data_IF_016103976907
#
_entry.id   IF_016103976907
#
_cell.length_a   1.000
_cell.length_b   1.000
_cell.length_c   1.000
_cell.angle_alpha   90.00
_cell.angle_beta   90.00
_cell.angle_gamma   90.00
#
_symmetry.space_group_name_H-M   'P 1'
#
loop_
_entity.id
_entity.type
_entity.pdbx_description
1 polymer ?
#
# COMPACT_ATOMS: atom_id res chain seq x y z
N UNK A 1 31.37 30.83 -32.49
CA UNK A 1 30.59 29.41 -31.82
C UNK A 1 30.24 30.56 -30.08
N UNK A 2 28.73 30.53 -29.71
CA UNK A 2 28.29 30.85 -28.54
C UNK A 2 27.33 30.05 -28.58
N UNK A 3 27.26 29.31 -27.59
CA UNK A 3 25.75 28.39 -27.41
C UNK A 3 25.45 29.01 -26.06
N UNK A 4 24.22 29.73 -26.33
CA UNK A 4 23.45 30.04 -24.54
C UNK A 4 23.18 28.98 -24.21
N UNK A 5 23.60 28.41 -22.80
CA UNK A 5 22.90 27.57 -22.14
C UNK A 5 20.81 27.93 -21.73
N UNK A 6 20.20 27.54 -22.48
CA UNK A 6 19.14 27.52 -22.07
C UNK A 6 18.38 27.69 -20.73
N UNK A 7 18.13 28.34 -20.03
CA UNK A 7 17.69 28.43 -18.93
C UNK A 7 16.85 27.59 -18.70
N UNK A 8 16.71 26.68 -18.03
CA UNK A 8 15.36 25.53 -17.90
C UNK A 8 14.69 25.69 -16.71
N UNK A 9 13.24 26.22 -17.73
CA UNK A 9 12.27 27.09 -17.06
C UNK A 9 11.63 25.87 -16.52
N UNK A 10 11.46 25.59 -14.78
CA UNK A 10 10.88 24.99 -13.92
C UNK A 10 9.36 25.42 -13.65
N UNK A 11 8.43 24.64 -14.02
CA UNK A 11 6.95 24.96 -13.99
C UNK A 11 6.66 24.29 -12.59
N UNK A 12 6.42 24.78 -11.94
CA UNK A 12 5.28 24.83 -10.49
C UNK A 12 4.02 23.63 -10.84
N UNK A 13 3.53 23.09 -10.53
CA UNK A 13 1.80 21.99 -10.38
C UNK A 13 1.55 21.80 -9.33
N UNK A 14 0.41 22.49 -8.37
CA UNK A 14 -0.40 21.93 -7.36
C UNK A 14 -0.58 21.21 -7.47
N UNK A 15 -0.33 19.56 -6.83
CA UNK A 15 -1.01 18.47 -7.37
C UNK A 15 -2.43 18.84 -6.48
N UNK A 16 -2.47 19.31 -4.91
CA UNK A 16 -3.51 19.17 -4.16
C UNK A 16 -3.80 20.59 -3.95
N UNK A 17 -4.76 21.16 -3.89
CA UNK A 17 -4.72 22.68 -3.65
C UNK A 17 -6.48 23.01 -2.90
N UNK A 18 -5.72 23.85 -1.73
CA UNK A 18 -7.12 24.12 -0.74
C UNK A 18 -8.38 22.62 -0.75
N UNK A 19 -7.47 21.70 -0.15
CA UNK A 19 -8.69 21.01 0.67
C UNK A 19 -8.68 20.90 2.07
N UNK A 20 -9.85 20.72 2.60
CA UNK A 20 -10.29 20.63 3.47
C UNK A 20 -11.27 19.49 3.66
N UNK A 21 -10.94 18.13 4.62
CA UNK A 21 -11.14 17.25 4.64
C UNK A 21 -11.01 16.67 5.69
N UNK A 22 -12.80 16.11 6.59
CA UNK A 22 -12.47 15.44 7.40
C UNK A 22 -12.90 13.99 7.88
N UNK A 23 -12.51 12.84 8.04
CA UNK A 23 -13.19 11.93 8.22
C UNK A 23 -13.20 10.64 9.22
N UNK A 24 -14.53 10.57 9.40
CA UNK A 24 -15.21 9.84 11.23
C UNK A 24 -14.64 8.51 10.88
N UNK A 25 -14.52 7.83 12.24
CA UNK A 25 -13.92 6.43 12.00
C UNK A 25 -15.19 5.69 11.37
N UNK A 26 -14.81 4.23 11.18
CA UNK A 26 -15.80 3.55 10.29
C UNK A 26 -16.08 4.15 8.80
N UNK A 27 -15.76 5.22 8.71
CA UNK A 27 -16.57 5.98 7.40
C UNK A 27 -15.87 5.05 5.64
N UNK A 28 -16.37 5.04 5.14
CA UNK A 28 -15.72 4.49 3.49
C UNK A 28 -16.00 6.24 2.77
N UNK A 29 -14.41 6.43 2.31
CA UNK A 29 -14.40 7.27 1.12
C UNK A 29 -13.36 6.91 0.09
N UNK A 30 -14.78 7.21 -1.43
CA UNK A 30 -13.89 7.07 -2.67
C UNK A 30 -13.64 8.66 -2.94
N UNK A 31 -12.64 8.22 -3.16
CA UNK A 31 -11.51 9.35 -4.11
C UNK A 31 -11.57 9.01 -5.47
N UNK A 32 -12.10 9.86 -5.63
CA UNK A 32 -12.24 9.62 -7.75
C UNK A 32 -11.94 10.90 -8.65
N UNK A 33 -11.35 11.04 -9.62
CA UNK A 33 -10.92 12.10 -10.41
C UNK A 33 -10.09 11.71 -11.69
N UNK A 34 -9.85 12.40 -12.61
CA UNK A 34 -8.89 11.92 -13.84
C UNK A 34 -7.65 11.65 -13.32
N UNK A 35 -6.95 10.89 -14.37
CA UNK A 35 -5.61 10.99 -14.18
C UNK A 35 -4.70 12.82 -13.92
N UNK A 36 -3.80 12.66 -13.39
CA UNK A 36 -3.16 13.63 -12.86
C UNK A 36 -3.98 14.88 -12.19
N UNK A 37 -5.25 14.45 -11.72
CA UNK A 37 -5.89 15.00 -11.01
C UNK A 37 -5.15 15.70 -8.96
N UNK A 38 -4.13 14.58 -8.82
CA UNK A 38 -3.88 14.49 -7.96
C UNK A 38 -4.08 13.39 -6.41
N UNK A 39 -4.76 12.58 -6.92
CA UNK A 39 -5.37 11.53 -6.09
C UNK A 39 -4.46 10.03 -5.45
N UNK A 40 -3.36 10.33 -5.90
CA UNK A 40 -2.25 9.05 -5.48
C UNK A 40 -0.97 10.41 -4.61
N UNK A 41 -1.02 11.97 -4.61
CA UNK A 41 -0.55 12.97 -3.76
C UNK A 41 -1.18 12.68 -2.59
N UNK A 42 -2.43 13.15 -2.72
CA UNK A 42 -3.55 13.23 -1.36
C UNK A 42 -3.24 11.70 -0.26
N UNK A 43 -3.49 10.55 -1.25
CA UNK A 43 -3.21 9.05 -0.92
C UNK A 43 -1.96 9.23 0.31
N UNK A 44 -0.58 9.62 -0.36
CA UNK A 44 0.68 9.46 0.08
C UNK A 44 1.10 10.84 1.22
N UNK A 45 0.14 11.59 0.58
CA UNK A 45 0.15 12.80 2.21
C UNK A 45 -0.74 12.25 3.69
N UNK A 46 -1.86 11.64 3.25
CA UNK A 46 -2.58 11.49 3.85
C UNK A 46 -1.92 10.08 4.87
N UNK A 47 -1.09 8.97 4.35
CA UNK A 47 -0.41 8.20 5.17
C UNK A 47 0.87 8.15 5.34
N UNK A 48 1.14 10.00 5.73
CA UNK A 48 2.82 10.30 6.04
C UNK A 48 3.66 10.12 4.88
N UNK A 49 3.81 9.28 3.67
CA UNK A 49 4.87 9.09 2.91
C UNK A 49 5.37 10.56 2.47
N UNK A 50 4.81 11.35 1.75
CA UNK A 50 4.77 12.85 1.69
C UNK A 50 4.28 13.93 2.22
N UNK A 51 4.91 14.62 2.95
CA UNK A 51 4.83 16.02 3.96
C UNK A 51 3.81 16.72 2.77
N UNK A 52 2.78 17.41 3.40
CA UNK A 52 2.32 18.50 3.04
C UNK A 52 2.97 19.85 2.81
N UNK A 53 2.99 20.79 1.09
CA UNK A 53 3.68 21.05 1.37
C UNK A 53 3.36 22.70 2.28
N UNK A 54 1.94 22.60 2.27
CA UNK A 54 1.25 23.90 3.11
C UNK A 54 0.18 23.34 3.86
N UNK A 55 -0.54 24.05 5.15
CA UNK A 55 -1.37 23.24 6.02
C UNK A 55 -1.32 22.20 7.25
N UNK A 56 -1.76 21.29 7.27
CA UNK A 56 -1.46 20.28 8.43
C UNK A 56 -2.52 18.81 8.17
N UNK A 57 -2.27 17.98 8.57
CA UNK A 57 -2.55 16.66 8.47
C UNK A 57 -2.71 15.90 9.95
N UNK A 58 -3.60 15.80 10.40
CA UNK A 58 -3.57 15.25 11.82
C UNK A 58 -4.46 13.67 11.53
N UNK A 59 -3.68 12.71 12.09
CA UNK A 59 -4.44 10.98 11.62
C UNK A 59 -3.97 10.92 13.13
N UNK A 60 -5.43 9.78 13.50
CA UNK A 60 -5.84 9.20 14.67
C UNK A 60 -5.55 7.79 14.75
N UNK A 61 -4.57 7.11 14.75
CA UNK A 61 -4.63 5.41 14.55
C UNK A 61 -3.20 5.28 13.33
N UNK A 62 -3.44 3.74 13.36
CA UNK A 62 -2.40 2.87 12.43
C UNK A 62 -2.78 3.13 10.99
N UNK A 63 -2.21 3.89 9.91
CA UNK A 63 -2.61 4.02 8.29
C UNK A 63 -1.55 2.72 7.87
N UNK A 64 -2.28 1.62 7.40
CA UNK A 64 -2.00 1.08 5.94
C UNK A 64 -2.12 1.69 4.71
N UNK A 65 -1.52 1.47 3.94
CA UNK A 65 -1.64 1.54 2.34
C UNK A 65 -1.06 0.25 1.61
N UNK A 66 -2.15 -0.26 0.71
CA UNK A 66 -1.89 -0.75 -0.51
C UNK A 66 -1.19 -0.30 -1.30
N UNK A 67 -1.28 1.27 -1.14
CA UNK A 67 -0.22 1.99 -2.50
C UNK A 67 1.80 1.01 -1.72
N UNK A 68 1.69 0.79 -0.48
CA UNK A 68 2.68 0.29 -0.10
C UNK A 68 2.87 -1.25 0.00
N UNK A 69 2.30 -2.18 -1.37
CA UNK A 69 2.20 -3.46 -1.46
C UNK A 69 3.38 -4.11 -1.34
N UNK A 70 3.41 -5.00 -0.11
CA UNK A 70 4.77 -5.52 -0.41
C UNK A 70 6.51 -4.26 -0.19
N UNK A 71 6.41 -3.72 0.90
CA UNK A 71 7.07 -3.03 1.36
C UNK A 71 7.67 -3.34 2.58
N UNK A 72 9.10 -3.46 2.66
CA UNK A 72 9.73 -4.77 2.85
C UNK A 72 10.13 -5.88 2.51
N UNK A 73 9.25 -5.81 1.10
CA UNK A 73 9.87 -7.47 0.40
C UNK A 73 10.84 -7.16 0.02
N UNK A 74 11.66 -8.53 0.31
CA UNK A 74 12.83 -8.90 -1.21
C UNK A 74 12.69 -9.64 -1.54
N UNK A 75 12.92 -9.81 -2.92
CA UNK A 75 12.88 -10.73 -4.15
C UNK A 75 14.00 -11.64 -3.68
N UNK A 76 14.88 -11.73 -3.09
CA UNK A 76 15.71 -12.47 -2.73
C UNK A 76 15.36 -13.63 -1.40
N UNK A 77 14.40 -13.17 -0.92
CA UNK A 77 14.20 -13.57 0.35
C UNK A 77 12.70 -14.66 0.16
N UNK A 78 12.75 -15.50 1.21
CA UNK A 78 11.57 -16.78 0.75
C UNK A 78 10.20 -15.75 1.71
N UNK A 79 8.99 -16.12 0.54
CA UNK A 79 7.88 -16.04 1.00
C UNK A 79 7.34 -15.75 2.43
N UNK A 80 7.81 -16.68 3.28
CA UNK A 80 7.93 -16.37 4.54
C UNK A 80 8.76 -15.39 4.96
N UNK A 81 9.56 -14.85 5.00
CA UNK A 81 10.82 -14.23 5.71
C UNK A 81 10.18 -13.25 5.14
N UNK A 82 9.49 -12.38 3.99
CA UNK A 82 8.66 -11.02 3.48
C UNK A 82 7.18 -11.03 4.36
N UNK A 83 6.82 -12.22 4.56
CA UNK A 83 5.64 -12.14 5.88
C UNK A 83 6.17 -11.12 6.81
N UNK A 84 7.33 -11.98 7.88
CA UNK A 84 7.70 -11.22 8.57
C UNK A 84 8.15 -10.20 8.48
N UNK A 85 8.81 -9.89 6.98
CA UNK A 85 9.54 -8.54 6.58
C UNK A 85 8.23 -7.39 6.76
N UNK A 86 7.35 -7.61 5.79
CA UNK A 86 6.42 -6.93 5.66
C UNK A 86 5.08 -6.40 6.96
N UNK A 87 5.04 -7.73 8.15
CA UNK A 87 4.31 -7.68 9.43
C UNK A 87 5.25 -6.39 9.93
N UNK A 88 6.91 -6.66 10.34
CA UNK A 88 7.24 -5.69 10.78
C UNK A 88 7.02 -4.43 10.30
N UNK A 89 7.36 -4.19 9.12
CA UNK A 89 6.80 -2.89 8.23
C UNK A 89 5.90 -2.11 8.92
N UNK A 90 5.03 -2.96 8.68
CA UNK A 90 3.48 -2.84 8.99
C UNK A 90 3.10 -2.32 10.37
N UNK A 91 4.78 -2.82 12.03
CA UNK A 91 4.72 -2.25 12.97
C UNK A 91 3.93 -3.59 14.06
N UNK A 92 3.79 -4.33 13.22
CA UNK A 92 3.94 -5.77 14.02
C UNK A 92 4.73 -6.25 15.00
N UNK A 93 4.74 -6.97 16.06
CA UNK A 93 5.54 -7.43 16.78
C UNK A 93 5.92 -8.80 15.95
N UNK A 94 7.00 -9.66 16.56
CA UNK A 94 7.57 -10.68 15.84
C UNK A 94 6.12 -11.75 16.58
N UNK A 95 5.92 -12.07 17.40
CA UNK A 95 4.78 -12.86 18.13
C UNK A 95 3.77 -12.13 17.38
N UNK A 96 3.19 -11.07 17.19
CA UNK A 96 2.02 -10.94 16.34
C UNK A 96 1.75 -11.63 15.21
N UNK A 97 2.79 -11.57 14.06
CA UNK A 97 3.13 -12.14 12.68
C UNK A 97 2.93 -13.89 12.74
N UNK A 98 3.62 -14.15 13.74
CA UNK A 98 3.87 -15.88 14.21
C UNK A 98 2.58 -15.95 14.20
N UNK A 99 1.57 -15.72 15.26
CA UNK A 99 0.34 -15.67 15.40
C UNK A 99 -0.80 -15.65 14.21
N UNK A 100 -0.58 -15.03 13.52
CA UNK A 100 -1.62 -14.54 12.22
C UNK A 100 -0.73 -14.96 10.78
N UNK A 101 0.67 -15.89 11.14
CA UNK A 101 1.22 -16.40 9.69
C UNK A 101 0.65 -17.50 8.90
N UNK A 102 -0.10 -18.91 9.65
CA UNK A 102 -1.18 -19.27 9.05
C UNK A 102 -2.56 -18.55 8.44
N UNK A 103 -2.60 -17.37 9.23
CA UNK A 103 -3.79 -16.98 7.93
C UNK A 103 -3.70 -16.40 6.85
N UNK A 104 -2.53 -15.56 6.69
CA UNK A 104 -1.81 -14.85 6.03
C UNK A 104 -2.02 -15.38 4.87
N UNK A 105 -1.01 -16.86 4.55
CA UNK A 105 -0.31 -17.95 3.43
C UNK A 105 -1.59 -18.38 3.43
N UNK A 106 -2.80 -19.06 3.96
CA UNK A 106 -4.04 -19.41 3.86
C UNK A 106 -5.12 -18.19 3.07
N UNK A 107 -4.78 -17.54 3.40
CA UNK A 107 -5.63 -15.79 2.73
C UNK A 107 -4.78 -15.83 1.40
N UNK A 108 -3.74 -15.49 1.35
CA UNK A 108 -3.01 -15.57 0.02
C UNK A 108 -2.82 -16.59 -1.26
N UNK A 109 -3.19 -18.17 -0.46
CA UNK A 109 -3.19 -19.55 -0.99
C UNK A 109 -2.36 -19.65 -1.69
N UNK A 110 -1.03 -19.56 -0.36
CA UNK A 110 0.41 -19.87 -1.54
C UNK A 110 1.14 -20.94 -0.43
N UNK A 111 0.64 -21.69 0.30
CA UNK A 111 1.35 -22.42 0.78
C UNK A 111 2.24 -23.28 0.40
N UNK A 112 1.99 -23.99 -0.72
CA UNK A 112 3.05 -24.69 -1.14
C UNK A 112 4.06 -24.35 -1.90
N UNK A 113 4.43 -22.47 -1.89
CA UNK A 113 5.34 -22.28 -2.85
C UNK A 113 5.86 -21.15 -1.56
N UNK A 114 5.35 -20.81 -0.46
CA UNK A 114 5.77 -19.90 0.55
C UNK A 114 7.74 -19.63 1.19
N UNK A 115 8.17 -21.02 0.88
CA UNK A 115 9.50 -21.39 1.15
C UNK A 115 9.91 -21.13 0.44
N UNK A 116 9.50 -20.88 -0.93
CA UNK A 116 10.72 -20.77 -2.21
C UNK A 116 11.01 -18.75 -2.45
N UNK A 117 11.87 -18.71 -3.06
CA UNK A 117 12.17 -17.50 -3.27
C UNK A 117 11.25 -16.43 -3.99
N UNK A 118 11.08 -15.07 -3.34
CA UNK A 118 10.08 -14.38 -4.14
C UNK A 118 10.46 -14.05 -5.50
N UNK A 119 11.64 -13.76 -5.44
CA UNK A 119 12.01 -13.70 -7.61
C UNK A 119 11.23 -14.89 -7.80
N UNK A 120 11.05 -15.90 -7.58
CA UNK A 120 10.17 -17.12 -8.40
C UNK A 120 8.72 -16.71 -8.65
N UNK A 121 8.02 -15.61 -7.98
CA UNK A 121 6.70 -15.49 -7.42
C UNK A 121 6.36 -14.73 -8.94
N UNK A 122 4.84 -14.88 -9.86
CA UNK A 122 4.45 -14.12 -10.62
C UNK A 122 4.27 -13.24 -9.79
N UNK A 123 3.43 -11.88 -11.11
CA UNK A 123 2.73 -10.75 -10.00
C UNK A 123 1.73 -11.17 -9.57
N UNK A 124 0.61 -11.61 -9.62
CA UNK A 124 -0.34 -12.33 -9.23
C UNK A 124 0.11 -13.18 -7.44
N UNK A 125 0.78 -13.50 -7.58
CA UNK A 125 1.53 -14.26 -6.39
C UNK A 125 1.62 -13.70 -5.15
N UNK A 126 2.72 -12.19 -5.93
CA UNK A 126 3.31 -11.19 -5.02
C UNK A 126 1.92 -10.44 -4.70
N UNK A 127 1.21 -10.26 -5.95
CA UNK A 127 -0.31 -8.94 -4.90
C UNK A 127 -0.63 -9.95 -4.10
N UNK A 128 -0.92 -11.37 -3.82
CA UNK A 128 -1.78 -12.12 -2.84
C UNK A 128 -1.20 -11.88 -1.88
N UNK A 129 0.06 -12.33 -1.94
CA UNK A 129 0.68 -11.98 -0.49
C UNK A 129 1.13 -10.72 0.17
N UNK A 130 1.16 -9.60 -0.35
CA UNK A 130 1.38 -8.99 -0.01
C UNK A 130 0.06 -7.71 0.49
N UNK A 131 -0.95 -8.05 -0.56
CA UNK A 131 -2.39 -7.80 0.28
C UNK A 131 -2.59 -9.09 1.23
N UNK A 132 -2.74 -10.22 1.54
CA UNK A 132 -2.88 -10.73 2.83
C UNK A 132 -2.37 -10.93 3.86
N UNK A 133 -1.01 -9.77 3.72
CA UNK A 133 -0.04 -9.05 4.73
C UNK A 133 -0.78 -7.79 5.61
N UNK A 134 -0.93 -6.74 4.27
CA UNK A 134 -1.63 -5.87 5.04
C UNK A 134 -3.01 -5.70 5.71
N UNK A 135 -3.75 -6.75 4.99
CA UNK A 135 -5.65 -6.85 5.39
C UNK A 135 -5.38 -7.52 6.98
N UNK A 136 -4.17 -8.40 6.70
CA UNK A 136 -4.08 -9.22 8.34
C UNK A 136 -3.86 -8.20 9.05
N UNK A 137 -2.81 -7.69 9.20
CA UNK A 137 -2.53 -6.30 9.93
C UNK A 137 -3.21 -5.75 10.89
N UNK A 138 -4.85 -5.36 10.21
CA UNK A 138 -6.02 -4.69 10.93
C UNK A 138 -5.69 -3.46 11.70
N UNK A 139 -5.01 -2.36 10.44
CA UNK A 139 -5.28 -1.02 10.56
C UNK A 139 -6.36 -0.52 11.60
N UNK A 140 -5.98 0.54 11.56
CA UNK A 140 -7.43 1.58 11.66
C UNK A 140 -7.79 2.22 10.61
N UNK A 141 -6.82 2.66 9.68
CA UNK A 141 -7.12 3.31 8.36
C UNK A 141 -6.57 2.46 7.44
N UNK A 142 -7.08 2.23 6.75
CA UNK A 142 -6.83 1.21 5.40
C UNK A 142 -6.94 2.37 4.16
N UNK A 143 -6.06 2.63 3.46
CA UNK A 143 -5.82 3.22 1.93
C UNK A 143 -5.53 2.44 1.03
N UNK A 144 -6.62 2.61 -0.21
CA UNK A 144 -6.54 0.98 -1.10
C UNK A 144 -6.81 2.03 -2.59
N UNK A 145 -4.87 1.96 -3.70
CA UNK A 145 -4.82 2.56 -4.62
C UNK A 145 -5.15 1.66 -5.05
N UNK A 146 -5.39 1.60 -6.78
CA UNK A 146 -5.98 0.86 -8.29
C UNK A 146 -5.00 -0.65 -8.28
N UNK A 147 -4.11 -0.92 -6.91
CA UNK A 147 -3.53 -2.05 -6.48
C UNK A 147 -4.26 -3.18 -6.31
N UNK A 148 -5.74 -3.13 -6.08
CA UNK A 148 -6.73 -4.39 -6.16
C UNK A 148 -6.92 -4.53 -7.14
N UNK A 149 -6.51 -4.36 -8.90
CA UNK A 149 -6.72 -4.70 -10.06
C UNK A 149 -5.83 -5.81 -10.38
N UNK A 150 -4.70 -5.83 -9.39
CA UNK A 150 -3.96 -6.49 -9.91
C UNK A 150 -4.09 -8.28 -9.20
N UNK A 151 -5.36 -8.73 -8.95
CA UNK A 151 -5.01 -10.13 -8.19
C UNK A 151 -6.47 -10.49 -9.49
N UNK A 152 -6.21 -11.97 -9.87
CA UNK A 152 -7.54 -12.80 -10.38
C UNK A 152 -8.92 -12.66 -10.05
N UNK A 153 -9.64 -12.57 -10.88
CA UNK A 153 -11.52 -12.30 -10.33
C UNK A 153 -11.71 -13.14 -8.92
N UNK A 154 -11.39 -14.10 -8.72
CA UNK A 154 -11.71 -14.89 -7.55
C UNK A 154 -11.15 -14.46 -6.28
N UNK A 155 -9.64 -13.97 -6.12
CA UNK A 155 -8.90 -13.03 -5.47
C UNK A 155 -9.58 -11.74 -4.91
N UNK A 156 -10.04 -10.80 -6.06
CA UNK A 156 -10.65 -9.99 -6.01
C UNK A 156 -12.36 -9.76 -5.02
N UNK A 157 -12.54 -11.07 -5.37
CA UNK A 157 -14.18 -11.10 -4.55
C UNK A 157 -13.26 -11.17 -3.01
N UNK A 158 -12.26 -11.88 -2.95
CA UNK A 158 -12.09 -12.52 -1.76
C UNK A 158 -11.11 -11.05 -0.74
N UNK A 159 -10.93 -10.39 -1.46
CA UNK A 159 -10.21 -9.36 -0.97
C UNK A 159 -11.22 -7.57 -0.63
N UNK A 160 -12.10 -7.75 -1.67
CA UNK A 160 -13.18 -6.93 -1.21
C UNK A 160 -14.37 -7.68 0.32
N UNK A 161 -14.48 -8.91 0.06
CA UNK A 161 -15.19 -9.52 1.80
C UNK A 161 -14.20 -9.44 2.97
N UNK A 162 -12.86 -9.38 2.67
CA UNK A 162 -12.67 -8.90 3.81
C UNK A 162 -12.39 -7.42 4.25
N UNK A 163 -12.66 -6.34 3.09
CA UNK A 163 -12.61 -5.14 3.84
C UNK A 163 -13.64 -4.68 3.91
N UNK A 164 -15.03 -5.17 3.55
CA UNK A 164 -16.26 -5.38 4.19
C UNK A 164 -16.35 -5.02 5.70
#
# INVERSE_FOLDING_TARGET
MLFSAGKKQTRIVNAVENLNLEISYGSVLGVVGANGAGKSTLMRTISGILPPTKGRIEVHGSVSTLLALGVGFSQEMTGRDNVILGGLAAGLSRVEINAKFDEIVDFAELREVIDAPMRTYSSGMYARLAFAVAVTVEPDILIIDEALSTGDAHFKVKSLNRVK
#
